data_IF_459715217991
#
_entry.id   IF_459715217991
#
_cell.length_a   1.000
_cell.length_b   1.000
_cell.length_c   1.000
_cell.angle_alpha   90.00
_cell.angle_beta   90.00
_cell.angle_gamma   90.00
#
_symmetry.space_group_name_H-M   'P 1'
#
loop_
_entity.id
_entity.type
_entity.pdbx_description
1 polymer ?
#
# COMPACT_ATOMS: atom_id res chain seq x y z
N UNK A 1 16.65 -2.76 -6.67
CA UNK A 1 16.07 -1.66 -6.15
C UNK A 1 14.63 -1.94 -7.30
N UNK A 2 14.32 -1.73 -8.58
CA UNK A 2 13.08 -1.37 -9.15
C UNK A 2 12.55 -2.57 -9.81
N UNK A 3 13.10 -3.53 -9.84
CA UNK A 3 12.96 -5.12 -9.96
C UNK A 3 12.62 -5.60 -9.03
N UNK A 4 13.35 -5.54 -7.56
CA UNK A 4 12.99 -6.53 -6.40
C UNK A 4 11.43 -5.95 -6.08
N UNK A 5 11.41 -4.48 -5.90
CA UNK A 5 9.77 -4.29 -5.62
C UNK A 5 8.51 -4.75 -6.77
N UNK A 6 9.03 -4.61 -8.16
CA UNK A 6 7.88 -5.22 -9.03
C UNK A 6 7.64 -6.61 -8.53
N UNK A 7 9.07 -7.70 -8.67
CA UNK A 7 8.91 -9.04 -8.23
C UNK A 7 7.73 -9.11 -6.90
N UNK A 8 8.23 -8.26 -5.75
CA UNK A 8 7.56 -8.93 -4.44
C UNK A 8 6.29 -8.31 -4.78
N UNK A 9 5.61 -7.11 -5.83
CA UNK A 9 4.34 -6.81 -5.69
C UNK A 9 3.69 -7.73 -6.56
N UNK A 10 3.85 -8.86 -7.55
CA UNK A 10 3.62 -9.68 -8.55
C UNK A 10 3.62 -10.78 -7.75
N UNK A 11 4.48 -11.55 -6.58
CA UNK A 11 4.36 -12.38 -6.14
C UNK A 11 4.23 -13.08 -4.28
N UNK A 12 4.22 -11.65 -3.66
CA UNK A 12 4.10 -11.40 -2.59
C UNK A 12 2.30 -11.63 -1.70
N UNK A 13 1.56 -11.36 -2.63
CA UNK A 13 0.00 -11.44 -2.86
C UNK A 13 -0.39 -11.62 -4.34
N UNK A 14 -1.18 -12.48 -4.61
CA UNK A 14 -1.75 -13.10 -5.72
C UNK A 14 -3.33 -13.55 -5.87
N UNK A 15 -3.72 -13.59 -6.97
CA UNK A 15 -5.24 -13.96 -6.94
C UNK A 15 -5.33 -15.32 -6.27
N UNK A 16 -4.81 -16.27 -5.75
CA UNK A 16 -4.96 -17.41 -5.12
C UNK A 16 -5.30 -17.20 -3.86
N UNK A 17 -4.34 -15.78 -3.70
CA UNK A 17 -4.48 -15.35 -2.10
C UNK A 17 -6.01 -14.91 -1.61
N UNK A 18 -6.78 -14.44 -3.15
CA UNK A 18 -8.29 -13.63 -2.89
C UNK A 18 -8.93 -14.78 -2.88
N UNK A 19 -8.84 -15.71 -3.61
CA UNK A 19 -9.53 -16.84 -4.07
C UNK A 19 -9.86 -17.40 -2.55
N UNK A 20 -8.66 -17.90 -1.40
CA UNK A 20 -8.45 -18.36 -0.28
C UNK A 20 -9.14 -17.62 0.74
N UNK A 21 -9.25 -16.35 0.50
CA UNK A 21 -9.81 -15.75 1.80
C UNK A 21 -11.50 -15.66 1.09
N UNK A 22 -11.66 -15.41 0.17
CA UNK A 22 -13.23 -15.91 -0.10
C UNK A 22 -13.80 -17.20 0.11
N UNK A 23 -12.99 -18.70 -0.13
CA UNK A 23 -13.48 -19.86 0.05
C UNK A 23 -13.51 -19.61 1.65
N UNK A 24 -12.77 -19.20 2.38
CA UNK A 24 -12.75 -19.06 4.13
C UNK A 24 -13.94 -18.41 4.70
N UNK A 25 -14.63 -17.97 3.94
CA UNK A 25 -15.82 -16.91 4.17
C UNK A 25 -15.52 -15.48 4.77
N UNK A 26 -14.15 -15.11 4.59
CA UNK A 26 -14.13 -13.94 4.72
C UNK A 26 -14.49 -12.79 3.75
N UNK A 27 -15.29 -11.24 3.79
CA UNK A 27 -15.50 -11.28 2.86
C UNK A 27 -14.98 -9.43 2.58
N UNK A 28 -14.18 -9.40 3.20
CA UNK A 28 -13.42 -8.17 3.19
C UNK A 28 -11.95 -7.85 3.46
N UNK A 29 -11.21 -6.92 2.68
CA UNK A 29 -9.83 -6.74 2.90
C UNK A 29 -9.15 -5.91 2.83
N UNK A 30 -8.40 -5.56 3.97
CA UNK A 30 -7.93 -3.78 4.40
C UNK A 30 -6.84 -4.34 3.73
N UNK A 31 -6.15 -2.94 2.60
CA UNK A 31 -5.49 -2.68 1.78
C UNK A 31 -4.17 -1.54 2.58
N UNK A 32 -3.17 -1.75 3.38
CA UNK A 32 -2.45 -0.29 3.61
C UNK A 32 -1.91 0.08 2.36
N UNK A 33 -2.14 0.83 2.09
CA UNK A 33 -0.87 2.10 1.34
C UNK A 33 -0.52 2.77 1.45
N UNK A 34 0.70 3.56 1.32
CA UNK A 34 1.42 5.00 1.62
C UNK A 34 0.86 5.91 0.84
N UNK A 35 1.13 7.23 1.34
CA UNK A 35 1.12 8.60 0.44
C UNK A 35 1.88 8.42 -1.05
N UNK A 36 2.75 7.71 -1.14
CA UNK A 36 3.71 8.10 -2.35
C UNK A 36 2.51 7.06 -3.56
N UNK A 37 1.91 6.33 -3.12
CA UNK A 37 0.90 5.99 -4.05
C UNK A 37 0.18 6.49 -5.22
N UNK A 38 0.46 8.07 -4.42
CA UNK A 38 -0.63 8.87 -5.29
C UNK A 38 0.70 9.79 -6.44
N UNK A 39 1.69 9.43 -5.90
CA UNK A 39 2.83 10.20 -7.08
C UNK A 39 2.88 9.03 -8.22
N UNK A 40 2.73 7.81 -8.25
CA UNK A 40 2.94 6.68 -9.45
C UNK A 40 2.82 7.23 -10.53
N UNK A 41 3.44 6.85 -11.63
CA UNK A 41 4.47 5.81 -11.63
C UNK A 41 5.90 6.36 -11.27
N UNK A 42 5.92 7.73 -10.81
CA UNK A 42 7.08 8.30 -10.51
C UNK A 42 7.18 8.81 -9.55
N UNK A 43 6.99 8.05 -7.76
CA UNK A 43 7.13 9.12 -6.53
C UNK A 43 8.42 9.61 -6.48
N UNK A 44 8.51 10.27 -5.63
CA UNK A 44 10.19 11.19 -4.84
C UNK A 44 10.60 9.83 -4.33
N UNK A 45 11.89 10.04 -4.81
CA UNK A 45 13.12 9.12 -3.90
C UNK A 45 12.37 9.14 -2.22
N UNK A 46 13.20 8.01 -1.63
CA UNK A 46 13.21 6.83 -1.60
C UNK A 46 11.82 6.11 -2.16
N UNK A 47 11.30 6.67 -2.59
CA UNK A 47 10.21 5.88 -3.07
C UNK A 47 10.11 4.99 -4.47
N UNK A 48 9.57 3.98 -4.76
CA UNK A 48 9.20 3.59 -6.10
C UNK A 48 8.24 3.38 -6.68
N UNK A 49 7.74 3.51 -8.24
CA UNK A 49 6.47 3.32 -8.65
C UNK A 49 6.43 1.79 -8.87
N UNK A 50 4.99 2.02 -8.71
CA UNK A 50 4.63 0.18 -9.37
C UNK A 50 3.31 -0.61 -8.39
N UNK A 51 3.40 0.80 -6.92
CA UNK A 51 2.09 0.34 -6.45
C UNK A 51 0.41 0.11 -6.53
N UNK A 52 0.39 1.51 -7.30
CA UNK A 52 -0.71 1.34 -7.51
C UNK A 52 -1.57 0.55 -8.67
N UNK A 53 -0.28 -0.31 -9.63
CA UNK A 53 -0.80 -1.39 -10.61
C UNK A 53 -0.78 -2.73 -10.10
N UNK A 54 -0.31 -2.79 -8.36
CA UNK A 54 -0.87 -3.94 -7.39
C UNK A 54 -2.08 -3.53 -6.92
N UNK A 55 -2.52 -2.44 -6.43
CA UNK A 55 -3.85 -1.86 -5.70
C UNK A 55 -5.04 -2.11 -7.22
N UNK A 56 -4.95 -2.25 -8.28
CA UNK A 56 -5.57 -2.47 -9.58
C UNK A 56 -6.03 -3.97 -9.46
N UNK A 57 -4.76 -4.59 -9.27
CA UNK A 57 -5.00 -5.87 -9.53
C UNK A 57 -5.77 -6.40 -8.51
N UNK A 58 -5.47 -5.78 -7.35
CA UNK A 58 -6.60 -6.44 -6.01
C UNK A 58 -7.90 -5.99 -6.12
N UNK A 59 -8.07 -5.29 -6.77
CA UNK A 59 -9.32 -4.89 -6.97
C UNK A 59 -10.15 -5.48 -7.97
N UNK A 60 -9.43 -6.14 -9.13
CA UNK A 60 -9.97 -7.23 -9.76
C UNK A 60 -10.60 -8.18 -9.21
N UNK A 61 -9.53 -9.00 -8.49
CA UNK A 61 -9.44 -10.24 -7.74
C UNK A 61 -10.37 -10.11 -6.47
N UNK A 62 -10.99 -8.61 -6.13
CA UNK A 62 -11.61 -8.54 -4.69
C UNK A 62 -13.09 -8.76 -5.20
N UNK A 63 -13.11 -7.68 -6.95
CA UNK A 63 -14.17 -7.97 -7.34
C UNK A 63 -14.61 -9.42 -8.47
N UNK A 64 -13.90 -10.28 -8.54
CA UNK A 64 -13.90 -11.81 -8.59
C UNK A 64 -15.12 -12.39 -7.84
N UNK A 65 -14.32 -12.50 -6.81
CA UNK A 65 -14.23 -13.15 -5.59
C UNK A 65 -15.27 -12.69 -4.44
N UNK A 66 -16.07 -11.64 -5.00
CA UNK A 66 -17.24 -10.55 -4.11
C UNK A 66 -16.72 -10.28 -2.62
N UNK A 67 -15.24 -10.14 -2.34
CA UNK A 67 -14.62 -9.65 -1.44
C UNK A 67 -14.78 -7.69 -1.63
N UNK A 68 -14.54 -6.95 -0.20
CA UNK A 68 -14.85 -5.79 -0.72
C UNK A 68 -13.32 -5.03 0.33
N UNK A 69 -12.92 -3.92 -0.51
CA UNK A 69 -11.64 -3.37 -0.06
C UNK A 69 -12.15 -2.49 0.97
N UNK A 70 -11.44 -2.47 1.75
CA UNK A 70 -10.77 -1.09 2.68
C UNK A 70 -9.47 -0.54 2.12
N UNK A 71 -9.25 0.42 1.83
CA UNK A 71 -8.39 1.28 1.21
C UNK A 71 -7.49 2.20 2.79
N UNK A 72 -6.53 1.70 3.22
CA UNK A 72 -6.08 2.40 4.66
C UNK A 72 -4.94 3.01 3.84
N UNK A 73 -4.74 4.00 4.58
CA UNK A 73 -3.47 5.47 4.08
C UNK A 73 -2.82 4.95 5.39
N UNK A 74 -1.87 4.34 4.91
CA UNK A 74 -1.16 3.68 6.06
C UNK A 74 0.10 4.28 6.48
N UNK A 75 0.76 5.08 5.60
CA UNK A 75 1.59 6.00 6.10
C UNK A 75 1.69 7.19 5.28
N UNK A 76 1.40 8.38 5.81
CA UNK A 76 1.19 10.02 5.66
C UNK A 76 2.70 10.55 5.50
N UNK A 77 2.61 11.65 4.66
CA UNK A 77 3.81 12.58 4.66
C UNK A 77 4.36 13.41 5.73
N UNK A 78 5.61 12.68 5.75
CA UNK A 78 5.98 13.44 7.45
C UNK A 78 5.90 12.64 8.86
N UNK A 79 5.55 11.25 8.27
CA UNK A 79 5.00 10.09 9.18
C UNK A 79 3.95 10.99 10.69
N UNK A 80 3.20 10.00 10.51
CA UNK A 80 1.80 10.33 11.78
C UNK A 80 2.30 9.33 13.41
N UNK A 81 3.23 8.78 13.13
CA UNK A 81 3.78 8.02 14.56
C UNK A 81 5.24 7.61 14.84
N UNK A 82 5.73 7.82 14.05
CA UNK A 82 7.12 7.90 13.88
C UNK A 82 7.79 6.42 14.04
N UNK A 83 7.09 5.42 13.57
CA UNK A 83 7.56 4.14 13.53
C UNK A 83 7.67 3.56 12.08
N UNK A 84 8.66 2.47 11.53
CA UNK A 84 8.73 2.55 10.56
C UNK A 84 7.55 2.08 9.21
N UNK A 85 6.52 1.39 9.49
CA UNK A 85 5.34 0.97 9.16
C UNK A 85 4.55 2.66 8.48
N UNK A 86 4.74 3.62 9.33
CA UNK A 86 4.48 4.79 8.84
C UNK A 86 6.02 5.67 7.39
N UNK A 87 6.82 4.61 7.52
CA UNK A 87 7.92 5.04 6.97
C UNK A 87 8.75 6.00 7.29
N UNK A 88 8.90 6.49 8.84
CA UNK A 88 9.52 7.19 9.46
C UNK A 88 10.88 6.31 9.37
N UNK A 89 12.05 7.08 9.33
CA UNK A 89 13.68 6.35 9.17
C UNK A 89 14.82 6.69 10.74
N UNK A 90 13.81 7.91 11.07
CA UNK A 90 14.49 8.26 12.04
C UNK A 90 13.99 8.25 13.52
N UNK A 91 12.46 8.39 13.44
CA UNK A 91 11.57 8.49 14.50
C UNK A 91 10.99 10.02 14.26
N UNK A 92 11.09 9.97 13.13
CA UNK A 92 10.69 11.78 12.93
C UNK A 92 8.84 11.98 13.32
N UNK A 93 8.80 12.44 13.20
CA UNK A 93 7.22 13.10 13.01
C UNK A 93 7.05 14.28 13.13
N UNK A 94 6.84 14.82 11.44
CA UNK A 94 6.55 15.77 10.95
C UNK A 94 5.15 16.17 10.50
N UNK A 95 4.45 14.89 10.32
CA UNK A 95 3.14 15.21 9.82
C UNK A 95 2.60 16.05 10.85
N UNK A 96 1.81 16.98 10.21
CA UNK A 96 0.75 17.82 10.71
C UNK A 96 1.18 19.37 11.81
N UNK A 97 2.62 19.18 11.39
CA UNK A 97 3.48 20.03 12.03
C UNK A 97 3.69 21.57 11.26
N UNK A 98 3.09 21.70 9.62
CA UNK A 98 2.78 22.98 8.77
C UNK A 98 4.31 23.08 8.12
N UNK A 99 3.78 23.87 7.40
CA UNK A 99 5.41 24.60 6.85
C UNK A 99 5.38 26.10 7.71
N UNK A 100 5.09 26.39 8.48
CA UNK A 100 4.83 27.38 8.94
C UNK A 100 5.79 27.66 10.38
N UNK A 101 6.85 26.86 11.05
CA UNK A 101 7.77 26.94 12.03
C UNK A 101 9.20 27.15 11.29
#
# INVERSE_FOLDING_TARGET
>A
MYFEFQNHWNTYIVEEDFKFISENGLNAIRIPVGWWIARDPAPPKPYVGGSLQALDSAFTWARKYGLKIIIDLHAVEGSQNGYENSSSRDGSLEWGLGKDR
#
